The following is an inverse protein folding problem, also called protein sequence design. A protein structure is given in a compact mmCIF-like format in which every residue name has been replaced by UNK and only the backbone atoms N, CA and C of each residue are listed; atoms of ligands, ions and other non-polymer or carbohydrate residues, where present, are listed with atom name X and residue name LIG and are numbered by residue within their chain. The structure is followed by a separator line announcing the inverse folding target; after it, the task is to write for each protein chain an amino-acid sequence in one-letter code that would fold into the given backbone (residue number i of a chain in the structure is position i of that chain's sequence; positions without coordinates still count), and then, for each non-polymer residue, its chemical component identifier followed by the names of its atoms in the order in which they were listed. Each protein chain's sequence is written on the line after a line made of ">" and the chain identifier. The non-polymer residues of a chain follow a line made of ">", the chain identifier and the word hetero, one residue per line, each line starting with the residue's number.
data_IF_009552816229
#
_entry.id   IF_009552816229
#
_cell.length_a   1.000
_cell.length_b   1.000
_cell.length_c   1.000
_cell.angle_alpha   90.00
_cell.angle_beta   90.00
_cell.angle_gamma   90.00
#
_symmetry.space_group_name_H-M   'P 1'
#
loop_
_entity.id
_entity.type
_entity.pdbx_description
1 polymer ?
#
# COMPACT_ATOMS: atom_id res chain seq x y z
N UNK A 1 -9.80 10.53 12.59
CA UNK A 1 -9.65 9.96 11.08
C UNK A 1 -10.34 8.46 11.56
N UNK A 2 -10.96 7.18 11.16
CA UNK A 2 -11.92 6.07 11.88
C UNK A 2 -10.71 5.57 10.97
N UNK A 3 -9.98 4.31 11.68
CA UNK A 3 -9.11 3.23 10.60
C UNK A 3 -10.25 2.42 10.00
N UNK A 4 -9.47 1.59 9.48
CA UNK A 4 -10.67 0.47 8.55
C UNK A 4 -9.86 -0.52 8.67
N UNK A 5 -10.31 -2.02 8.41
CA UNK A 5 -9.63 -3.30 7.74
C UNK A 5 -10.39 -3.38 6.68
N UNK A 6 -9.06 -3.40 5.29
CA UNK A 6 -9.43 -3.83 4.09
C UNK A 6 -8.76 -5.08 3.83
N UNK A 7 -9.47 -5.74 2.77
CA UNK A 7 -9.10 -6.99 1.96
C UNK A 7 -8.23 -6.54 0.45
N UNK A 8 -7.30 -7.00 0.12
CA UNK A 8 -6.74 -6.93 -1.64
C UNK A 8 -5.74 -7.01 -1.83
N UNK A 9 -5.35 -7.24 -2.79
CA UNK A 9 -3.78 -7.63 -3.26
C UNK A 9 -2.88 -6.29 -3.40
N UNK A 10 -1.74 -6.63 -2.90
CA UNK A 10 -0.50 -6.06 -2.82
C UNK A 10 0.14 -5.80 -3.98
N UNK A 11 0.49 -4.66 -4.86
CA UNK A 11 1.50 -4.74 -6.31
C UNK A 11 2.00 -3.26 -6.13
N UNK A 12 3.41 -3.47 -6.38
CA UNK A 12 4.67 -2.66 -6.56
C UNK A 12 4.50 -1.94 -8.43
N UNK A 13 3.65 -0.75 -8.26
CA UNK A 13 3.70 -0.30 -9.18
C UNK A 13 4.16 1.13 -9.44
N UNK A 14 4.96 1.81 -10.70
CA UNK A 14 5.37 2.89 -10.89
C UNK A 14 4.11 3.98 -11.04
N UNK A 15 4.53 5.13 -10.28
CA UNK A 15 3.26 6.10 -9.70
C UNK A 15 3.79 7.55 -10.33
N UNK A 16 2.96 8.31 -10.44
CA UNK A 16 3.34 9.29 -11.43
C UNK A 16 4.29 9.25 -12.53
N UNK A 17 4.03 8.26 -13.23
CA UNK A 17 4.46 7.94 -14.93
C UNK A 17 4.74 9.33 -15.49
N UNK A 18 6.01 8.69 -16.25
CA UNK A 18 6.86 10.27 -16.80
C UNK A 18 6.77 11.46 -15.88
N UNK A 19 6.82 11.78 -14.76
CA UNK A 19 7.19 13.13 -13.74
C UNK A 19 8.57 12.76 -13.35
N UNK A 20 8.78 13.80 -13.19
CA UNK A 20 10.56 13.87 -12.24
C UNK A 20 9.99 13.00 -10.61
N UNK A 21 8.94 12.88 -10.41
CA UNK A 21 8.33 11.99 -9.02
C UNK A 21 7.82 10.87 -9.27
N UNK A 22 8.18 10.17 -10.37
CA UNK A 22 8.34 8.90 -10.95
C UNK A 22 8.71 7.67 -9.80
N UNK A 23 8.22 7.06 -9.23
CA UNK A 23 9.15 5.93 -7.97
C UNK A 23 8.01 4.39 -8.05
N UNK A 24 8.81 3.61 -8.06
CA UNK A 24 8.16 2.40 -7.61
C UNK A 24 7.31 3.19 -6.29
N UNK A 25 6.48 2.22 -5.76
CA UNK A 25 5.01 2.20 -4.59
C UNK A 25 4.26 1.12 -4.58
N UNK A 26 4.40 0.73 -3.34
CA UNK A 26 3.55 -0.46 -2.89
C UNK A 26 1.91 -0.03 -3.11
N UNK A 27 1.15 -0.53 -3.68
CA UNK A 27 -0.53 -0.51 -4.14
C UNK A 27 -1.26 -0.95 -3.67
N UNK A 28 -2.24 -1.08 -2.50
CA UNK A 28 -3.34 -2.24 -2.47
C UNK A 28 -4.07 -2.37 -3.19
N UNK A 29 -4.67 -3.05 -4.08
CA UNK A 29 -5.87 -2.90 -4.94
C UNK A 29 -6.77 -4.07 -4.38
N UNK A 30 -8.08 -3.08 -4.15
CA UNK A 30 -9.45 -4.08 -3.55
C UNK A 30 -10.26 -4.12 -4.88
N UNK A 31 -11.69 -4.64 -4.68
CA UNK A 31 -12.14 -4.82 -5.84
C UNK A 31 -13.05 -3.55 -5.80
N UNK A 32 -13.00 -2.24 -4.88
CA UNK A 32 -13.78 -0.67 -4.95
C UNK A 32 -12.62 -0.05 -5.41
N UNK A 33 -11.15 -0.03 -5.55
CA UNK A 33 -10.41 1.08 -5.73
C UNK A 33 -9.02 0.30 -5.38
N UNK A 34 -7.82 1.44 -5.84
CA UNK A 34 -6.73 1.56 -5.13
C UNK A 34 -6.09 2.35 -4.54
N UNK A 35 -5.22 2.00 -3.53
CA UNK A 35 -4.80 2.51 -2.82
C UNK A 35 -3.18 2.75 -2.80
N UNK A 36 -2.23 3.37 -2.80
CA UNK A 36 -0.63 3.54 -2.42
C UNK A 36 -0.81 3.12 -0.81
N UNK A 37 -0.25 2.19 -0.99
CA UNK A 37 0.14 0.95 0.76
C UNK A 37 1.44 2.04 1.08
N UNK A 38 1.20 2.68 2.54
CA UNK A 38 2.44 3.26 3.02
C UNK A 38 2.13 3.02 4.42
N UNK A 39 3.20 2.72 5.36
CA UNK A 39 3.48 2.20 6.47
C UNK A 39 4.25 3.62 7.36
N UNK A 40 3.52 4.15 8.73
CA UNK A 40 3.85 5.04 9.34
C UNK A 40 5.17 5.27 9.33
N UNK A 41 5.75 4.09 10.13
CA UNK A 41 7.43 4.11 10.04
C UNK A 41 8.02 3.68 8.65
N UNK A 42 7.96 3.83 7.64
CA UNK A 42 8.00 3.48 6.14
C UNK A 42 9.13 4.05 5.71
N UNK A 43 9.89 3.73 4.68
CA UNK A 43 10.85 4.94 4.30
C UNK A 43 9.60 6.15 3.66
N UNK A 44 10.64 7.30 3.73
CA UNK A 44 10.05 8.95 3.13
C UNK A 44 10.27 8.63 1.33
N UNK A 45 10.84 7.73 1.25
CA UNK A 45 11.52 7.77 -0.36
C UNK A 45 11.21 5.89 -0.77
N UNK A 46 11.31 5.77 -2.09
CA UNK A 46 11.26 4.37 -2.57
C UNK A 46 9.76 3.56 -1.85
N UNK A 47 9.96 2.21 -2.66
CA UNK A 47 9.34 0.94 -1.78
C UNK A 47 9.85 0.24 -0.57
N UNK A 48 9.08 0.23 0.38
CA UNK A 48 8.86 -0.50 1.33
C UNK A 48 9.62 -2.14 1.08
N UNK A 49 10.67 -2.46 1.91
CA UNK A 49 10.85 -3.75 1.44
C UNK A 49 9.71 -4.91 1.97
N UNK A 50 9.07 -4.69 3.22
CA UNK A 50 8.43 -5.43 3.35
C UNK A 50 6.99 -5.28 2.92
N UNK A 51 6.79 -4.36 2.69
CA UNK A 51 5.70 -4.41 1.14
C UNK A 51 5.59 -5.21 -0.28
N UNK A 52 7.29 -4.83 -0.29
CA UNK A 52 7.68 -5.32 -1.35
C UNK A 52 7.56 -6.68 -1.55
N UNK A 53 8.14 -7.11 -0.26
CA UNK A 53 7.83 -8.84 -0.35
C UNK A 53 6.67 -9.64 -0.76
N UNK A 54 5.77 -8.47 -0.69
CA UNK A 54 4.01 -8.99 -0.45
C UNK A 54 3.70 -8.80 -2.15
N UNK A 55 4.42 -8.45 -3.08
CA UNK A 55 3.81 -8.19 -4.19
C UNK A 55 3.35 -9.70 -5.01
N UNK A 56 1.58 -9.44 -5.21
CA UNK A 56 1.30 -10.38 -6.12
C UNK A 56 0.40 -11.15 -4.86
N UNK A 57 0.40 -10.84 -3.23
CA UNK A 57 0.13 -11.37 -2.18
C UNK A 57 -1.48 -10.38 -1.70
N UNK A 58 -2.27 -11.45 -1.28
CA UNK A 58 -3.59 -11.06 -0.93
C UNK A 58 -3.47 -10.89 0.78
N UNK A 59 -3.78 -9.54 1.36
CA UNK A 59 -3.30 -9.16 2.57
C UNK A 59 -4.42 -8.50 3.23
N UNK A 60 -4.46 -9.14 4.41
CA UNK A 60 -5.48 -7.76 5.29
C UNK A 60 -4.35 -6.91 5.53
N UNK A 61 -5.00 -5.51 5.61
CA UNK A 61 -4.64 -4.10 6.43
C UNK A 61 -5.30 -3.73 6.69
N UNK A 62 -5.16 -2.54 8.02
CA UNK A 62 -5.62 -1.84 8.89
C UNK A 62 -5.05 -0.96 8.97
N UNK A 63 -5.95 0.39 8.95
CA UNK A 63 -5.12 1.64 8.62
C UNK A 63 -6.16 2.51 8.33
N UNK A 64 -5.65 4.03 8.27
CA UNK A 64 -6.28 5.49 8.15
C UNK A 64 -6.53 5.14 6.06
N UNK A 65 -7.29 5.07 5.68
CA UNK A 65 -7.74 5.82 4.30
C UNK A 65 -7.98 7.06 3.91
N UNK A 66 -7.10 7.72 3.04
CA UNK A 66 -6.97 8.63 2.57
C UNK A 66 -7.24 9.02 1.03
N UNK A 67 -7.37 10.13 0.63
CA UNK A 67 -7.35 10.65 -1.06
C UNK A 67 -6.25 9.90 -1.89
N UNK A 68 -6.02 8.75 -2.10
CA UNK A 68 -5.22 7.98 -2.95
C UNK A 68 -4.24 7.13 -1.91
N UNK A 69 -4.06 7.28 -0.92
CA UNK A 69 -2.80 6.75 0.33
C UNK A 69 -4.24 5.98 1.31
N UNK A 70 -3.32 4.46 1.86
CA UNK A 70 -3.92 3.74 2.69
C UNK A 70 -2.94 4.06 3.87
N UNK A 71 -2.99 4.42 4.99
CA UNK A 71 -1.72 4.58 5.78
C UNK A 71 -1.88 3.56 7.48
N UNK A 72 -0.84 2.41 7.02
CA UNK A 72 -1.00 1.42 8.07
C UNK A 72 -1.02 1.50 9.27
N UNK A 73 -1.62 1.11 10.09
CA UNK A 73 -1.59 1.47 11.66
C UNK A 73 -0.94 0.32 12.36
N UNK A 74 -1.02 -0.90 11.71
CA UNK A 74 -0.24 -2.11 11.94
C UNK A 74 -0.11 -2.87 11.03
N UNK A 75 0.71 -4.36 11.25
CA UNK A 75 1.49 -4.94 10.13
C UNK A 75 0.30 -5.79 9.64
N UNK A 76 0.88 -5.59 8.03
CA UNK A 76 0.18 -6.28 6.74
C UNK A 76 -0.43 -7.97 6.91
N UNK A 77 -1.48 -8.37 7.27
CA UNK A 77 -1.29 -9.91 7.38
C UNK A 77 -1.59 -10.70 5.52
N UNK A 78 -0.81 -11.61 5.77
CA UNK A 78 -0.75 -12.26 4.09
C UNK A 78 -2.08 -13.69 4.47
N UNK A 79 -2.81 -13.35 3.46
CA UNK A 79 -3.83 -14.47 3.41
C UNK A 79 -3.73 -15.28 2.87
N UNK A 80 -2.50 -15.36 2.29
CA UNK A 80 -2.22 -16.88 0.93
C UNK A 80 -2.75 -16.66 -0.78
#
# INVERSE_FOLDING_TARGET
>A
MTSQTVRGTVHIKHVAKGSKSEQPTATLATPERTWLLRRADGPSFGVDPELAALDGHEVTATGYPGTGVFLLTEPVTDVG
#
